data_IF_940209339434
#
_entry.id   IF_940209339434
#
_cell.length_a   1.000
_cell.length_b   1.000
_cell.length_c   1.000
_cell.angle_alpha   90.00
_cell.angle_beta   90.00
_cell.angle_gamma   90.00
#
_symmetry.space_group_name_H-M   'P 1'
#
loop_
_entity.id
_entity.type
_entity.pdbx_description
1 polymer ?
#
# COMPACT_ATOMS: atom_id res chain seq x y z
N UNK A 1 -20.64 -5.70 2.75
CA UNK A 1 -21.12 -6.86 2.03
C UNK A 1 -20.94 -6.78 0.81
N UNK A 2 -20.51 -8.04 -0.38
CA UNK A 2 -19.78 -6.91 -1.31
C UNK A 2 -20.56 -8.05 -2.34
N UNK A 3 -20.78 -7.50 -3.76
CA UNK A 3 -21.26 -8.56 -4.78
C UNK A 3 -20.20 -8.17 -5.82
N UNK A 4 -19.41 -8.93 -6.09
CA UNK A 4 -18.56 -8.60 -7.37
C UNK A 4 -19.07 -9.73 -8.54
N UNK A 5 -19.40 -9.44 -9.61
CA UNK A 5 -20.20 -10.31 -10.98
C UNK A 5 -18.49 -9.96 -12.04
N UNK A 6 -18.30 -11.33 -11.94
CA UNK A 6 -17.00 -11.38 -12.95
C UNK A 6 -17.97 -12.65 -14.38
N UNK A 7 -16.92 -12.71 -15.43
CA UNK A 7 -16.66 -13.67 -16.31
C UNK A 7 -15.62 -14.58 -16.55
N UNK A 8 -15.64 -15.65 -16.79
CA UNK A 8 -14.94 -16.68 -17.01
C UNK A 8 -13.90 -16.06 -18.71
N UNK A 9 -13.45 -17.23 -18.81
CA UNK A 9 -13.45 -18.11 -20.16
C UNK A 9 -14.73 -18.84 -21.17
N UNK A 10 -14.77 -18.10 -22.02
CA UNK A 10 -16.31 -18.46 -22.79
C UNK A 10 -17.53 -17.71 -22.18
N UNK A 11 -16.77 -16.62 -21.66
CA UNK A 11 -18.11 -15.37 -20.98
C UNK A 11 -18.88 -15.98 -19.76
N UNK A 12 -18.33 -17.03 -19.01
CA UNK A 12 -19.05 -17.72 -18.22
C UNK A 12 -19.58 -17.11 -17.05
N UNK A 13 -20.57 -16.57 -16.94
CA UNK A 13 -20.40 -15.46 -15.31
C UNK A 13 -20.44 -16.41 -14.37
N UNK A 14 -20.11 -15.44 -13.53
CA UNK A 14 -19.65 -15.86 -11.96
C UNK A 14 -19.59 -14.94 -11.38
N UNK A 15 -19.88 -15.07 -9.51
CA UNK A 15 -19.83 -14.10 -8.72
C UNK A 15 -18.83 -14.27 -7.43
N UNK A 16 -18.35 -13.43 -6.61
CA UNK A 16 -17.76 -13.46 -5.61
C UNK A 16 -18.46 -12.50 -4.53
N UNK A 17 -18.98 -13.27 -3.60
CA UNK A 17 -19.82 -12.33 -2.65
C UNK A 17 -18.63 -12.36 -0.93
N UNK A 18 -18.51 -11.24 -0.47
CA UNK A 18 -17.81 -11.08 0.78
C UNK A 18 -18.72 -10.36 1.16
N UNK A 19 -18.64 -11.28 2.58
CA UNK A 19 -19.80 -10.36 3.67
C UNK A 19 -18.28 -10.49 4.76
N UNK A 20 -17.94 -8.70 4.93
CA UNK A 20 -17.12 -8.38 5.99
C UNK A 20 -17.72 -8.33 7.38
N UNK A 21 -17.96 -8.72 8.29
CA UNK A 21 -18.07 -8.56 9.86
C UNK A 21 -17.30 -8.11 10.69
N UNK A 22 -17.21 -6.49 10.79
CA UNK A 22 -15.87 -6.22 11.80
C UNK A 22 -16.44 -4.84 12.39
N UNK A 23 -15.67 -4.55 13.56
CA UNK A 23 -15.89 -3.43 14.07
C UNK A 23 -15.07 -2.37 13.68
N UNK A 24 -15.38 -1.44 13.23
CA UNK A 24 -14.91 -0.31 12.71
C UNK A 24 -13.80 0.39 13.58
N UNK A 25 -13.92 0.25 14.65
CA UNK A 25 -13.03 1.08 15.66
C UNK A 25 -11.50 0.15 16.50
N UNK A 26 -12.25 -1.44 15.99
CA UNK A 26 -10.90 -2.52 16.27
C UNK A 26 -9.84 -2.11 15.23
N UNK A 27 -10.38 -1.91 14.04
CA UNK A 27 -9.72 -1.60 12.56
C UNK A 27 -8.78 -0.46 12.44
N UNK A 28 -9.97 0.73 12.81
CA UNK A 28 -8.96 1.80 12.51
C UNK A 28 -8.17 2.18 13.73
N UNK A 29 -8.41 1.90 14.76
CA UNK A 29 -7.10 1.86 16.43
C UNK A 29 -5.68 1.86 15.52
N UNK A 30 -5.20 0.69 15.13
CA UNK A 30 -4.26 0.32 14.99
C UNK A 30 -3.25 1.40 12.98
N UNK A 31 -4.42 1.03 13.01
CA UNK A 31 -3.90 2.20 11.51
C UNK A 31 -3.83 3.38 11.87
N UNK A 32 -4.33 4.38 12.73
CA UNK A 32 -4.27 5.73 12.95
C UNK A 32 -2.90 5.75 14.16
N UNK A 33 -2.54 4.25 15.05
CA UNK A 33 -1.33 4.33 15.33
C UNK A 33 -0.35 4.55 14.74
N UNK A 34 0.17 3.14 13.84
CA UNK A 34 0.86 3.29 12.52
C UNK A 34 0.66 4.76 12.11
N UNK A 35 -0.17 5.47 11.53
CA UNK A 35 0.07 6.72 10.84
C UNK A 35 0.65 7.74 11.62
N UNK A 36 0.64 7.87 13.15
CA UNK A 36 1.36 8.71 14.57
C UNK A 36 2.71 8.51 14.23
N UNK A 37 2.77 6.92 14.10
CA UNK A 37 4.41 6.56 14.08
C UNK A 37 4.69 6.99 13.03
N UNK A 38 4.14 7.01 12.23
CA UNK A 38 5.62 7.23 10.62
C UNK A 38 5.41 8.76 10.39
N UNK A 39 4.40 9.62 10.90
CA UNK A 39 4.19 10.93 10.60
C UNK A 39 5.40 11.25 11.97
N UNK A 40 5.98 10.55 13.24
CA UNK A 40 7.12 11.14 13.45
C UNK A 40 7.99 10.84 12.82
N UNK A 41 8.18 9.58 12.44
CA UNK A 41 9.51 9.53 11.70
C UNK A 41 10.03 10.00 10.86
N UNK A 42 8.73 10.52 9.68
CA UNK A 42 9.15 11.55 8.66
C UNK A 42 9.42 12.65 9.11
N UNK A 43 9.11 13.35 10.74
CA UNK A 43 9.26 14.37 10.69
C UNK A 43 10.61 14.58 11.10
N UNK A 44 11.45 13.66 11.96
CA UNK A 44 12.70 13.23 12.42
C UNK A 44 14.11 12.98 11.05
N UNK A 45 13.17 12.43 9.82
CA UNK A 45 13.89 12.34 8.57
C UNK A 45 13.43 13.26 7.93
N UNK A 46 13.39 14.55 8.35
CA UNK A 46 13.16 16.07 7.51
C UNK A 46 12.64 15.88 6.51
N UNK A 47 11.44 14.81 6.36
CA UNK A 47 10.54 14.83 5.22
C UNK A 47 9.16 16.19 5.54
N UNK A 48 8.80 16.82 4.41
CA UNK A 48 7.58 17.60 4.46
C UNK A 48 7.30 17.72 3.49
N UNK A 49 5.47 18.16 3.25
CA UNK A 49 4.62 18.29 2.70
C UNK A 49 3.58 16.99 2.38
N UNK A 50 3.04 16.80 1.21
CA UNK A 50 2.77 15.59 1.15
C UNK A 50 3.79 14.79 0.86
N UNK A 51 2.90 13.34 2.22
CA UNK A 51 3.62 12.38 2.36
C UNK A 51 3.05 10.92 1.39
N UNK A 52 3.35 11.22 0.23
CA UNK A 52 2.59 10.05 -0.64
C UNK A 52 2.99 8.38 -0.25
N UNK A 53 4.21 8.10 0.51
CA UNK A 53 4.17 6.60 0.88
C UNK A 53 3.51 6.44 1.75
N UNK A 54 2.87 7.20 2.59
CA UNK A 54 1.36 6.56 3.48
C UNK A 54 0.27 6.53 3.18
N UNK A 55 0.13 6.74 1.57
CA UNK A 55 -1.29 6.46 0.60
C UNK A 55 -1.97 5.18 1.34
N UNK A 56 -1.26 3.97 1.64
CA UNK A 56 -1.45 2.95 2.23
C UNK A 56 -2.38 2.97 3.20
N UNK A 57 -2.77 4.25 4.06
CA UNK A 57 -3.81 4.01 5.04
C UNK A 57 -4.53 4.46 4.94
N UNK A 58 -4.65 5.94 3.73
CA UNK A 58 -5.55 6.54 3.21
C UNK A 58 -6.77 5.68 1.91
N UNK A 59 -7.90 6.06 2.25
CA UNK A 59 -8.83 5.24 1.15
C UNK A 59 -8.83 6.56 -0.11
N UNK A 60 -8.91 7.50 0.04
CA UNK A 60 -8.32 8.88 -0.82
C UNK A 60 -7.59 9.93 -0.63
N UNK A 61 -6.04 9.05 -1.23
CA UNK A 61 -4.70 9.78 -0.64
C UNK A 61 -4.33 10.71 -1.81
N UNK A 62 -4.08 11.87 -1.01
CA UNK A 62 -4.06 13.07 -2.25
C UNK A 62 -2.28 12.93 -2.75
N UNK A 63 -2.49 12.99 -4.19
CA UNK A 63 -0.97 13.37 -5.23
C UNK A 63 -0.51 14.05 -4.53
N UNK A 64 0.80 13.81 -4.56
CA UNK A 64 1.74 15.38 -4.76
C UNK A 64 2.25 15.59 -6.54
N UNK A 65 1.92 14.78 -7.42
CA UNK A 65 2.02 14.71 -8.60
C UNK A 65 0.61 15.52 -9.29
N UNK A 66 0.56 15.97 -10.91
CA UNK A 66 -0.87 15.99 -11.28
C UNK A 66 -0.87 14.57 -11.64
N UNK A 67 -0.58 13.62 -11.66
CA UNK A 67 -1.06 11.99 -11.77
C UNK A 67 -2.35 11.86 -10.76
N UNK A 68 -3.40 10.80 -11.13
CA UNK A 68 -3.79 10.08 -10.34
C UNK A 68 -3.34 9.69 -9.43
N UNK A 69 -4.19 9.98 -8.04
CA UNK A 69 -3.54 8.85 -7.12
C UNK A 69 -3.65 7.18 -6.66
N UNK A 70 -2.79 6.62 -6.45
CA UNK A 70 -2.61 5.11 -6.79
C UNK A 70 -3.72 4.77 -5.75
N UNK A 71 -4.05 3.84 -6.48
CA UNK A 71 -5.05 2.89 -5.39
C UNK A 71 -4.85 1.49 -5.18
N UNK A 72 -3.94 0.30 -6.06
CA UNK A 72 -3.72 -0.56 -5.61
C UNK A 72 -2.92 -0.46 -4.32
N UNK A 73 -3.43 -1.58 -3.68
CA UNK A 73 -3.02 -1.47 -1.91
C UNK A 73 -1.26 -2.09 -2.33
N UNK A 74 -0.94 -3.13 -3.12
CA UNK A 74 0.41 -3.63 -3.00
C UNK A 74 1.21 -2.66 -3.52
N UNK A 75 0.94 -1.88 -4.51
CA UNK A 75 1.81 -0.92 -4.80
C UNK A 75 2.22 0.00 -4.45
N UNK A 76 0.58 0.47 -3.12
CA UNK A 76 1.07 1.45 -2.08
C UNK A 76 1.96 0.61 -1.11
N UNK A 77 1.77 -0.59 -0.64
CA UNK A 77 2.89 -1.18 0.15
C UNK A 77 4.09 -1.23 -0.13
N UNK A 78 4.15 -1.47 -1.59
CA UNK A 78 6.28 -1.48 -2.32
C UNK A 78 6.17 0.18 -1.79
N UNK A 79 5.91 1.02 -2.14
CA UNK A 79 5.46 2.66 -2.11
C UNK A 79 6.46 2.75 -0.74
N UNK A 80 5.91 2.37 0.54
CA UNK A 80 5.84 2.33 2.14
C UNK A 80 7.46 1.88 2.09
N UNK A 81 7.26 0.69 1.75
CA UNK A 81 8.64 -0.16 2.14
C UNK A 81 9.67 0.62 1.74
N UNK A 82 9.90 1.00 -0.29
CA UNK A 82 10.84 1.60 -0.77
C UNK A 82 11.40 2.89 0.13
N UNK A 83 10.20 3.36 0.17
CA UNK A 83 10.43 4.55 1.28
C UNK A 83 11.30 4.50 2.26
N UNK A 84 10.95 3.54 3.25
CA UNK A 84 11.89 3.13 4.67
C UNK A 84 13.31 2.58 3.66
N UNK A 85 13.07 1.90 3.15
CA UNK A 85 14.35 0.67 2.81
C UNK A 85 15.63 1.85 2.07
N UNK A 86 14.75 3.22 1.57
CA UNK A 86 15.94 4.14 0.56
C UNK A 86 16.52 5.03 1.92
N UNK A 87 15.76 5.01 3.07
CA UNK A 87 16.57 6.02 4.37
C UNK A 87 17.46 5.02 4.54
N UNK A 88 17.31 3.96 4.95
CA UNK A 88 18.50 2.94 5.18
C UNK A 88 19.24 2.23 4.96
N UNK A 89 19.10 3.18 3.64
CA UNK A 89 20.48 3.00 2.23
C UNK A 89 20.53 1.30 1.70
N UNK A 90 18.92 0.75 1.77
CA UNK A 90 18.94 -0.70 1.47
C UNK A 90 18.34 -0.26 -0.25
N UNK A 91 18.71 -1.36 -1.02
CA UNK A 91 17.84 -2.02 -2.15
C UNK A 91 16.61 -1.67 -2.17
N UNK A 92 16.04 -0.83 -3.24
CA UNK A 92 14.72 -0.96 -3.36
C UNK A 92 14.16 -2.59 -3.66
N UNK A 93 13.06 -2.87 -2.86
CA UNK A 93 12.42 -4.12 -3.10
C UNK A 93 11.47 -4.13 -5.07
N UNK A 94 12.20 -5.15 -5.57
CA UNK A 94 11.28 -5.69 -7.25
C UNK A 94 11.36 -6.73 -6.76
N UNK A 95 10.16 -7.12 -7.62
CA UNK A 95 9.72 -8.10 -7.74
C UNK A 95 10.39 -9.28 -8.58
N UNK A 96 11.70 -9.18 -9.34
CA UNK A 96 12.38 -9.70 -10.52
C UNK A 96 12.88 -10.69 -9.38
N UNK A 97 12.72 -12.05 -10.13
CA UNK A 97 13.09 -13.29 -10.00
C UNK A 97 15.07 -13.27 -9.86
N UNK A 98 15.61 -11.96 -10.73
CA UNK A 98 16.70 -12.27 -10.96
C UNK A 98 18.43 -11.97 -10.03
N UNK A 99 17.61 -12.38 -8.71
CA UNK A 99 18.40 -12.17 -7.56
C UNK A 99 19.55 -13.53 -7.23
N UNK A 100 19.52 -14.35 -8.46
CA UNK A 100 20.50 -15.73 -8.10
C UNK A 100 21.31 -16.07 -8.93
N UNK A 101 22.48 -15.07 -9.12
CA UNK A 101 23.92 -15.45 -9.85
C UNK A 101 24.50 -14.65 -8.59
N UNK A 102 25.47 -14.68 -7.70
CA UNK A 102 27.26 -15.31 -8.05
C UNK A 102 27.61 -15.38 -6.55
N UNK A 103 27.57 -16.28 -6.05
CA UNK A 103 28.77 -16.63 -5.35
C UNK A 103 28.63 -17.91 -5.73
N UNK A 104 29.98 -18.08 -6.16
CA UNK A 104 30.84 -19.49 -6.15
C UNK A 104 32.41 -18.72 -6.31
#
# INVERSE_FOLDING_TARGET
>A
WDNIDIFGWMGYPMQIKVNFLCRDSILAAPIVLDLALFMDLAARAGQSGVQEWLSYYFKSPQPSSPMPAEHDLFIQVTKLKNTLRGWMGEAPVTHSEADWTDED
#
